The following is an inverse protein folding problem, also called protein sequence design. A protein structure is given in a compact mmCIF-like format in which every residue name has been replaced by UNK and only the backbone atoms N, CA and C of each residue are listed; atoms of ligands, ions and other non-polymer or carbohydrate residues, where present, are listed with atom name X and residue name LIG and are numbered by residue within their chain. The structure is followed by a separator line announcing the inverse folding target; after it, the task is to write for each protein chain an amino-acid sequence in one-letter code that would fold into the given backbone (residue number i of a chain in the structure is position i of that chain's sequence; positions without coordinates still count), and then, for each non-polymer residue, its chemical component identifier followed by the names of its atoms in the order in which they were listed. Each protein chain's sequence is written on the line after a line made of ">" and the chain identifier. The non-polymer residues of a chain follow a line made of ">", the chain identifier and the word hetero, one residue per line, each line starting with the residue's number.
data_IF_570889813605
#
_entry.id   IF_570889813605
#
_cell.length_a   1.000
_cell.length_b   1.000
_cell.length_c   1.000
_cell.angle_alpha   90.00
_cell.angle_beta   90.00
_cell.angle_gamma   90.00
#
_symmetry.space_group_name_H-M   'P 1'
#
loop_
_entity.id
_entity.type
_entity.pdbx_description
1 polymer ?
#
# COMPACT_ATOMS: atom_id res chain seq x y z
N UNK A 1 4.05 -13.65 -17.36
CA UNK A 1 4.36 -14.55 -16.13
C UNK A 1 3.77 -14.83 -15.52
N UNK A 2 3.52 -15.92 -14.14
CA UNK A 2 2.33 -16.15 -12.92
C UNK A 2 3.46 -15.83 -11.98
N UNK A 3 3.31 -14.82 -11.04
CA UNK A 3 4.46 -14.42 -9.74
C UNK A 3 3.62 -15.47 -8.78
N UNK A 4 4.64 -16.75 -8.16
CA UNK A 4 4.22 -17.45 -7.26
C UNK A 4 3.48 -18.03 -7.18
N UNK A 5 3.37 -18.65 -8.51
CA UNK A 5 1.81 -19.57 -8.54
C UNK A 5 0.52 -18.75 -8.40
N UNK A 6 0.42 -17.31 -8.77
CA UNK A 6 -0.21 -16.25 -9.03
C UNK A 6 -1.55 -16.37 -8.59
N UNK A 7 -2.86 -15.73 -8.38
CA UNK A 7 -4.21 -15.29 -7.82
C UNK A 7 -3.97 -13.99 -7.25
N UNK A 8 -2.72 -13.36 -6.83
CA UNK A 8 -2.81 -11.92 -7.14
C UNK A 8 -3.21 -11.33 -7.50
N UNK A 9 -4.04 -10.19 -6.60
CA UNK A 9 -4.88 -8.90 -6.77
C UNK A 9 -3.53 -8.03 -7.29
N UNK A 10 -3.67 -7.05 -7.75
CA UNK A 10 -2.90 -5.94 -8.01
C UNK A 10 -3.49 -4.69 -7.87
N UNK A 11 -2.96 -3.92 -6.23
CA UNK A 11 -4.05 -3.03 -5.47
C UNK A 11 -2.87 -1.73 -6.01
N UNK A 12 -1.62 -1.89 -6.12
CA UNK A 12 -1.02 -0.79 -6.57
C UNK A 12 0.28 -1.12 -7.63
N UNK A 13 0.36 0.13 -8.41
CA UNK A 13 2.01 0.03 -9.25
C UNK A 13 2.56 1.42 -9.81
N UNK A 14 3.50 0.92 -9.92
CA UNK A 14 4.64 2.11 -9.88
C UNK A 14 5.53 1.44 -11.43
N UNK A 15 5.50 1.74 -12.22
CA UNK A 15 6.40 1.77 -13.35
C UNK A 15 7.38 2.74 -14.15
N UNK A 16 6.38 3.79 -14.48
CA UNK A 16 6.79 4.72 -15.08
C UNK A 16 6.79 6.42 -14.84
N UNK A 17 5.94 6.77 -13.90
CA UNK A 17 5.62 7.72 -13.07
C UNK A 17 4.96 8.58 -14.00
N UNK A 18 4.23 8.23 -14.80
CA UNK A 18 2.88 9.02 -15.57
C UNK A 18 2.14 9.24 -14.92
N UNK A 19 1.39 8.59 -13.09
CA UNK A 19 0.73 9.17 -12.27
C UNK A 19 0.93 9.29 -11.58
N UNK A 20 1.07 10.93 -10.87
CA UNK A 20 0.98 11.47 -9.59
C UNK A 20 0.45 10.96 -8.29
N UNK A 21 1.51 10.45 -7.52
CA UNK A 21 0.72 10.02 -6.17
C UNK A 21 0.70 10.96 -5.02
N UNK A 22 1.77 12.09 -5.37
CA UNK A 22 1.02 13.08 -4.44
C UNK A 22 -0.28 13.54 -4.18
N UNK A 23 -1.17 12.84 -3.42
CA UNK A 23 -2.65 13.19 -3.80
C UNK A 23 -3.47 13.10 -2.13
N UNK A 24 -4.46 13.79 -2.11
CA UNK A 24 -5.53 13.83 -0.76
C UNK A 24 -5.99 12.90 -0.26
N UNK A 25 -6.83 12.68 0.85
CA UNK A 25 -7.14 11.97 1.30
C UNK A 25 -8.23 11.02 0.83
N UNK A 26 -9.02 11.74 -0.16
CA UNK A 26 -10.09 11.60 -0.76
C UNK A 26 -9.43 10.86 -2.02
N UNK A 27 -8.84 10.95 -2.84
CA UNK A 27 -8.06 10.37 -3.77
C UNK A 27 -7.70 8.96 -3.36
N UNK A 28 -6.84 9.02 -2.48
CA UNK A 28 -6.12 7.67 -1.79
C UNK A 28 -7.15 6.75 -1.00
N UNK A 29 -8.51 7.07 -0.81
CA UNK A 29 -9.60 6.78 -0.34
C UNK A 29 -10.14 6.09 -1.58
N UNK A 30 -10.49 7.02 -2.66
CA UNK A 30 -11.63 6.28 -4.15
C UNK A 30 -10.68 5.83 -4.99
N UNK A 31 -9.22 5.80 -4.70
CA UNK A 31 -8.29 5.47 -5.60
C UNK A 31 -8.05 6.25 -6.99
N UNK A 32 -6.87 6.10 -7.72
CA UNK A 32 -6.66 7.00 -8.72
C UNK A 32 -5.51 5.96 -9.67
N UNK A 33 -5.08 6.50 -10.75
CA UNK A 33 -4.53 6.27 -12.00
C UNK A 33 -5.42 5.00 -12.89
N UNK A 34 -4.83 4.79 -13.65
CA UNK A 34 -5.48 3.77 -14.48
C UNK A 34 -4.27 2.17 -14.83
N UNK A 35 -5.07 1.06 -15.14
CA UNK A 35 -4.36 -0.37 -15.38
C UNK A 35 -4.07 -0.08 -16.70
N UNK A 36 -4.64 1.03 -17.78
CA UNK A 36 -3.81 0.75 -19.30
C UNK A 36 -2.88 1.43 -19.40
N UNK A 37 -2.66 3.01 -18.37
CA UNK A 37 -1.45 4.05 -18.04
C UNK A 37 -0.24 3.24 -17.87
N UNK A 38 -0.64 2.26 -17.01
CA UNK A 38 0.48 1.02 -15.99
C UNK A 38 0.38 1.63 -14.78
N UNK A 39 0.06 2.49 -13.88
CA UNK A 39 0.09 3.11 -12.70
C UNK A 39 -1.27 3.21 -11.76
N UNK A 40 -1.07 3.06 -10.66
CA UNK A 40 -2.81 2.87 -10.10
C UNK A 40 -2.33 2.67 -9.04
N UNK A 41 -3.55 3.36 -7.92
CA UNK A 41 -3.52 3.05 -6.70
C UNK A 41 -5.18 2.83 -6.46
N UNK A 42 -5.42 1.31 -6.09
CA UNK A 42 -7.01 0.39 -6.15
C UNK A 42 -8.21 1.63 -5.02
N UNK A 43 -7.98 2.57 -4.12
CA UNK A 43 -8.66 3.14 -3.32
C UNK A 43 -8.63 2.51 -1.81
N UNK A 44 -8.57 3.07 -1.04
CA UNK A 44 -8.19 2.41 0.57
C UNK A 44 -9.44 1.84 0.81
N UNK A 45 -10.64 2.16 0.25
CA UNK A 45 -12.19 1.83 0.77
C UNK A 45 -12.23 0.49 -0.09
N UNK A 46 -11.54 0.15 -1.23
CA UNK A 46 -11.75 -0.70 -2.06
C UNK A 46 -10.92 -2.25 -1.09
N UNK A 47 -9.16 -1.68 -0.75
CA UNK A 47 -8.75 -2.46 0.07
C UNK A 47 -9.19 -2.82 1.50
N UNK A 48 -9.97 -1.88 2.07
CA UNK A 48 -10.72 -2.70 3.42
C UNK A 48 -11.72 -3.42 2.89
N UNK A 49 -13.05 -3.27 2.05
CA UNK A 49 -13.65 -3.79 1.85
C UNK A 49 -13.12 -5.02 1.57
N UNK A 50 -11.86 -5.65 0.32
CA UNK A 50 -10.97 -6.99 0.24
C UNK A 50 -10.62 -7.62 1.50
N UNK A 51 -10.07 -6.87 2.40
CA UNK A 51 -9.33 -7.46 3.38
C UNK A 51 -10.30 -7.58 4.95
N UNK A 52 -11.14 -7.13 4.67
CA UNK A 52 -12.11 -7.70 6.04
C UNK A 52 -13.01 -8.43 5.94
N UNK A 53 -12.97 -8.81 4.62
CA UNK A 53 -14.05 -9.89 4.47
C UNK A 53 -12.96 -11.70 4.51
N UNK A 54 -11.98 -11.52 4.51
CA UNK A 54 -10.86 -12.68 4.00
C UNK A 54 -9.71 -12.55 4.54
N UNK A 55 -8.80 -14.03 4.33
CA UNK A 55 -7.49 -13.76 4.67
C UNK A 55 -6.93 -13.18 3.39
N UNK A 56 -6.03 -12.73 3.53
CA UNK A 56 -4.65 -11.99 2.23
C UNK A 56 -3.56 -12.26 2.74
N UNK A 57 -2.55 -12.51 2.15
CA UNK A 57 -1.29 -12.13 2.19
C UNK A 57 -1.43 -10.72 1.37
N UNK A 58 0.09 -10.22 1.89
CA UNK A 58 0.22 -8.64 1.21
C UNK A 58 2.03 -9.59 -0.04
N UNK A 59 2.20 -9.12 -1.16
CA UNK A 59 3.25 -9.27 -1.94
C UNK A 59 3.45 -8.10 -2.36
N UNK A 60 5.17 -7.81 -2.00
CA UNK A 60 5.70 -6.13 -2.91
C UNK A 60 6.74 -6.81 -3.38
N UNK A 61 6.66 -6.40 -5.13
CA UNK A 61 7.49 -7.20 -5.84
C UNK A 61 8.24 -5.63 -6.00
N UNK A 62 9.70 -5.39 -6.27
CA UNK A 62 10.68 -4.36 -6.09
C UNK A 62 11.85 -5.03 -7.32
N UNK A 63 11.87 -3.91 -8.38
CA UNK A 63 12.85 -3.99 -9.06
C UNK A 63 13.65 -2.55 -9.47
N UNK A 64 15.48 -3.25 -8.99
CA UNK A 64 16.43 -1.90 -9.33
C UNK A 64 17.59 -2.77 -10.14
N UNK A 65 18.23 -3.13 -9.59
CA UNK A 65 19.43 -4.15 -10.09
C UNK A 65 18.87 -5.50 -10.57
N UNK A 66 18.40 -6.00 -9.67
CA UNK A 66 17.57 -7.64 -9.36
C UNK A 66 16.18 -7.64 -9.20
N UNK A 67 15.56 -8.43 -9.05
CA UNK A 67 14.21 -8.75 -8.67
C UNK A 67 14.17 -8.84 -7.07
N UNK A 68 13.58 -8.21 -6.37
CA UNK A 68 13.08 -8.49 -5.00
C UNK A 68 11.82 -8.64 -4.35
N UNK A 69 11.50 -9.10 -3.17
CA UNK A 69 10.26 -9.17 -2.79
C UNK A 69 10.36 -9.27 -1.29
N UNK A 70 9.27 -9.04 -1.05
CA UNK A 70 8.60 -8.90 0.72
C UNK A 70 7.52 -9.46 0.54
N UNK A 71 6.45 -10.23 1.65
CA UNK A 71 5.49 -11.02 2.01
C UNK A 71 5.38 -10.98 3.31
N UNK A 72 3.80 -10.57 3.18
CA UNK A 72 3.44 -10.16 4.67
C UNK A 72 2.20 -11.25 4.78
N UNK A 73 2.09 -11.81 6.07
CA UNK A 73 0.91 -13.01 6.04
C UNK A 73 -0.21 -12.06 7.03
N UNK A 74 -1.56 -12.55 6.31
CA UNK A 74 -3.10 -11.91 7.21
C UNK A 74 -2.96 -10.40 6.56
N UNK A 75 -2.58 -9.40 5.56
CA UNK A 75 -2.41 -8.12 5.46
C UNK A 75 -3.67 -7.54 5.67
N UNK A 76 -4.17 -7.02 6.46
CA UNK A 76 -5.98 -5.99 6.59
C UNK A 76 -5.28 -3.91 6.73
N UNK A 77 -5.94 -3.59 5.90
CA UNK A 77 -6.45 -2.50 6.26
C UNK A 77 -7.60 -2.11 7.23
N UNK A 78 -8.13 -1.48 7.73
CA UNK A 78 -8.80 -1.24 8.81
C UNK A 78 -10.38 -0.18 8.34
N UNK A 79 -10.85 0.53 9.01
CA UNK A 79 -12.19 1.15 8.37
C UNK A 79 -11.47 3.18 8.09
N UNK A 80 -12.02 3.25 7.29
CA UNK A 80 -11.63 4.73 7.50
C UNK A 80 -11.71 5.54 8.58
N UNK A 81 -12.74 5.32 9.57
CA UNK A 81 -12.91 5.62 10.93
C UNK A 81 -11.92 5.35 11.80
N UNK A 82 -11.28 4.50 11.86
CA UNK A 82 -9.60 4.21 12.40
C UNK A 82 -8.53 4.06 11.22
N UNK A 83 -8.80 5.48 10.45
CA UNK A 83 -7.89 5.56 9.29
C UNK A 83 -7.01 4.93 8.72
N UNK A 84 -7.73 3.55 8.36
CA UNK A 84 -7.13 2.57 7.30
C UNK A 84 -5.78 2.04 8.17
N UNK A 85 -5.80 2.20 9.30
CA UNK A 85 -4.73 1.75 10.38
C UNK A 85 -3.95 0.43 9.26
N UNK A 86 -2.71 0.11 9.15
CA UNK A 86 -2.76 -1.09 8.25
C UNK A 86 -2.05 -2.40 9.62
N UNK A 87 -2.77 -3.57 9.69
CA UNK A 87 -2.04 -4.40 10.23
C UNK A 87 -1.81 -5.73 9.15
N UNK A 88 -0.20 -5.79 9.55
CA UNK A 88 0.26 -7.08 9.07
C UNK A 88 0.82 -8.49 9.49
N UNK A 89 1.10 -9.96 9.36
CA UNK A 89 1.90 -10.64 9.93
C UNK A 89 3.16 -10.96 9.82
N UNK A 90 3.51 -12.42 9.75
CA UNK A 90 5.31 -12.24 9.61
C UNK A 90 5.69 -11.93 8.08
N UNK A 91 6.71 -11.60 8.14
CA UNK A 91 7.31 -10.80 7.15
C UNK A 91 8.27 -12.48 6.47
N UNK A 92 8.46 -12.56 5.03
CA UNK A 92 9.04 -13.44 3.98
C UNK A 92 9.91 -12.65 3.32
N UNK A 93 10.85 -13.18 2.41
CA UNK A 93 11.31 -12.64 1.38
C UNK A 93 12.91 -12.50 0.84
N UNK A 94 13.49 -11.77 0.29
CA UNK A 94 15.00 -10.85 -0.05
C UNK A 94 14.91 -9.63 -0.11
N UNK A 95 13.77 -8.54 0.10
CA UNK A 95 14.30 -7.43 -0.32
C UNK A 95 14.49 -6.95 1.16
N UNK A 96 14.37 -7.54 2.56
CA UNK A 96 14.31 -7.04 3.80
C UNK A 96 13.16 -6.66 3.92
N UNK A 97 13.25 -6.48 5.32
CA UNK A 97 11.34 -6.11 6.18
C UNK A 97 11.49 -4.63 6.30
N UNK A 98 10.67 -3.52 5.60
CA UNK A 98 11.01 -2.76 5.36
C UNK A 98 9.57 -2.16 6.16
N UNK A 99 8.33 -2.99 5.99
CA UNK A 99 6.97 -2.36 6.69
C UNK A 99 6.71 -2.62 7.58
N UNK A 100 7.37 -3.59 8.56
CA UNK A 100 6.81 -3.81 9.71
C UNK A 100 6.88 -3.37 11.04
N UNK A 101 8.00 -1.70 10.46
CA UNK A 101 7.98 -0.59 11.35
C UNK A 101 6.43 0.45 11.42
N UNK A 102 5.48 -0.12 10.04
CA UNK A 102 4.62 0.56 9.52
C UNK A 102 2.98 -0.07 10.68
N UNK A 103 3.58 -1.30 11.02
CA UNK A 103 2.56 -2.10 11.31
C UNK A 103 1.57 -1.36 12.68
N UNK A 104 0.52 -1.24 12.67
CA UNK A 104 -0.20 -0.47 13.44
C UNK A 104 -0.49 0.75 12.80
N UNK A 105 0.15 1.11 11.94
CA UNK A 105 0.41 3.06 11.75
C UNK A 105 -0.96 3.34 11.20
N UNK A 106 -1.41 4.69 11.34
CA UNK A 106 -2.47 5.21 10.60
C UNK A 106 -2.22 5.80 9.38
N UNK A 107 -2.99 5.26 8.30
CA UNK A 107 -2.69 6.25 7.08
C UNK A 107 -2.65 8.19 6.99
N UNK A 108 -1.97 8.47 6.28
CA UNK A 108 -1.87 10.28 6.23
C UNK A 108 -1.77 10.27 4.98
N UNK A 109 -2.07 12.11 4.50
CA UNK A 109 -1.52 12.45 3.60
C UNK A 109 -1.79 13.99 3.40
N UNK A 110 -0.77 14.86 2.48
CA UNK A 110 -0.54 15.82 2.65
C UNK A 110 -1.84 16.83 3.59
N UNK A 111 -3.14 16.49 3.33
CA UNK A 111 -4.22 17.44 3.31
C UNK A 111 -4.54 16.35 4.96
N UNK A 112 -4.47 14.88 5.19
CA UNK A 112 -5.06 14.65 6.04
C UNK A 112 -3.94 13.88 7.12
N UNK A 113 -3.32 14.72 8.37
CA UNK A 113 -1.82 14.03 9.08
C UNK A 113 -2.36 12.86 10.18
N UNK A 114 -1.95 11.88 10.44
CA UNK A 114 -2.49 10.98 11.12
C UNK A 114 -1.05 10.10 11.61
N UNK A 115 0.04 10.69 11.01
CA UNK A 115 1.22 10.00 12.04
C UNK A 115 1.48 10.24 13.24
N UNK A 116 2.43 9.59 13.78
CA UNK A 116 2.69 9.53 15.16
C UNK A 116 4.23 10.82 15.13
N UNK A 117 3.98 11.97 14.04
CA UNK A 117 5.67 12.66 14.58
C UNK A 117 4.87 14.29 14.43
N UNK A 118 5.42 14.90 14.93
CA UNK A 118 5.55 16.68 15.23
C UNK A 118 5.13 16.93 13.80
N UNK A 119 5.71 16.68 12.56
CA UNK A 119 5.66 17.43 11.23
C UNK A 119 4.73 16.22 10.58
N UNK A 120 3.97 16.91 9.15
CA UNK A 120 3.05 15.86 8.43
C UNK A 120 4.02 15.17 7.59
N UNK A 121 4.70 14.35 8.27
CA UNK A 121 5.22 13.53 6.91
C UNK A 121 4.86 13.23 5.35
N UNK A 122 3.74 13.46 5.19
CA UNK A 122 2.93 13.37 3.69
C UNK A 122 3.28 14.86 2.98
N UNK A 123 3.57 15.83 3.86
CA UNK A 123 3.59 17.13 3.31
C UNK A 123 5.24 17.51 3.12
N UNK A 124 5.77 16.67 3.82
CA UNK A 124 7.45 17.02 3.51
C UNK A 124 7.65 16.61 2.56
N UNK A 125 7.55 17.50 1.43
CA UNK A 125 7.88 17.81 -0.01
C UNK A 125 9.47 17.17 0.08
N UNK A 126 10.07 16.73 -1.06
CA UNK A 126 11.24 16.30 -0.95
C UNK A 126 11.79 16.82 -2.30
#
# INVERSE_FOLDING_TARGET
>A
TKTDGGGWLIFQRRINGKVDFYRGWKEYRDGFGDYDIGEFYLGNENIFNLTSTGKYDLRVDLKYNDFYYAQYSNVQILSEKEKYKLKIGAYSGNAGDSLSYHNDAHFSTYDQDNDNTSINCASTVS
#
